data_IF_384434068300
#
_entry.id   IF_384434068300
#
_cell.length_a   1.000
_cell.length_b   1.000
_cell.length_c   1.000
_cell.angle_alpha   90.00
_cell.angle_beta   90.00
_cell.angle_gamma   90.00
#
_symmetry.space_group_name_H-M   'P 1'
#
loop_
_entity.id
_entity.type
_entity.pdbx_description
1 polymer ?
#
# COMPACT_ATOMS: atom_id res chain seq x y z
N UNK A 1 -49.91 46.37 24.01
CA UNK A 1 -49.15 45.99 23.03
C UNK A 1 -47.93 45.18 23.60
N UNK A 2 -48.06 44.18 23.88
CA UNK A 2 -47.17 43.28 24.65
C UNK A 2 -47.26 41.79 24.35
N UNK A 3 -47.36 41.12 23.14
CA UNK A 3 -47.67 40.16 22.76
C UNK A 3 -47.19 39.63 21.92
N UNK A 4 -46.14 40.26 20.71
CA UNK A 4 -46.15 40.12 19.64
C UNK A 4 -44.56 39.78 19.47
N UNK A 5 -43.99 39.54 20.86
CA UNK A 5 -42.08 38.74 20.67
C UNK A 5 -41.70 37.62 20.77
N UNK A 6 -43.05 36.96 21.30
CA UNK A 6 -42.26 35.54 22.28
C UNK A 6 -42.52 34.28 21.10
N UNK A 7 -43.41 34.81 20.17
CA UNK A 7 -43.62 33.66 19.13
C UNK A 7 -42.82 33.63 18.31
N UNK A 8 -41.94 34.40 17.43
CA UNK A 8 -41.04 34.44 16.53
C UNK A 8 -39.33 33.86 17.10
N UNK A 9 -39.34 33.71 18.23
CA UNK A 9 -37.97 32.97 18.73
C UNK A 9 -38.31 30.96 19.38
N UNK A 10 -39.14 30.94 18.61
CA UNK A 10 -39.28 29.37 19.33
C UNK A 10 -39.39 27.86 17.97
N UNK A 11 -39.10 28.71 17.10
CA UNK A 11 -39.09 28.32 15.23
C UNK A 11 -37.77 28.55 14.87
N UNK A 12 -36.83 28.52 14.98
CA UNK A 12 -35.23 27.60 14.73
C UNK A 12 -34.23 27.42 15.72
N UNK A 13 -34.79 26.67 16.45
CA UNK A 13 -33.30 25.25 17.05
C UNK A 13 -33.91 24.01 16.57
N UNK A 14 -33.75 24.40 14.87
CA UNK A 14 -32.91 22.99 14.57
C UNK A 14 -31.71 22.82 14.75
N UNK A 15 -31.36 21.61 15.84
CA UNK A 15 -30.35 21.17 15.76
C UNK A 15 -29.65 20.77 14.56
N UNK A 16 -28.61 21.30 13.84
CA UNK A 16 -28.31 21.38 12.31
C UNK A 16 -26.91 20.77 12.85
N UNK A 17 -27.06 19.22 13.39
CA UNK A 17 -25.98 18.17 13.23
C UNK A 17 -25.86 17.97 11.88
N UNK A 18 -24.59 17.97 11.42
CA UNK A 18 -24.36 18.31 9.98
C UNK A 18 -24.67 16.98 8.88
N UNK A 19 -25.03 17.29 7.88
CA UNK A 19 -25.47 16.45 7.23
C UNK A 19 -24.13 16.31 6.22
N UNK A 20 -24.28 14.53 6.21
CA UNK A 20 -22.83 14.32 5.21
C UNK A 20 -23.11 14.55 4.08
N UNK A 21 -22.26 15.03 2.95
CA UNK A 21 -22.47 15.47 1.72
C UNK A 21 -20.84 15.01 1.17
N UNK A 22 -21.27 13.21 0.13
CA UNK A 22 -20.31 12.55 -0.56
C UNK A 22 -19.86 13.64 -1.26
N UNK A 23 -19.84 14.89 -1.91
CA UNK A 23 -19.28 15.68 -2.69
C UNK A 23 -18.05 16.66 -2.08
N UNK A 24 -18.45 16.40 -0.65
CA UNK A 24 -17.25 17.60 0.24
C UNK A 24 -16.52 16.23 1.18
N UNK A 25 -15.55 15.60 0.13
CA UNK A 25 -14.96 14.54 1.38
C UNK A 25 -13.71 14.87 1.55
N UNK A 26 -13.48 16.20 1.80
CA UNK A 26 -11.98 16.87 1.46
C UNK A 26 -11.94 16.30 3.65
N UNK A 27 -10.64 15.90 3.31
CA UNK A 27 -9.97 15.63 5.11
C UNK A 27 -9.47 16.58 5.70
N UNK A 28 -10.01 17.24 7.11
CA UNK A 28 -9.01 17.98 7.58
C UNK A 28 -8.11 17.14 8.01
N UNK A 29 -6.80 17.80 7.30
CA UNK A 29 -5.27 17.14 7.94
C UNK A 29 -4.58 18.03 8.66
N UNK A 30 -4.13 17.25 9.44
CA UNK A 30 -3.27 18.50 10.13
C UNK A 30 -1.43 18.43 10.25
N UNK A 31 -0.87 17.60 9.05
CA UNK A 31 0.20 17.57 8.82
C UNK A 31 1.22 17.99 7.56
N UNK A 32 2.09 18.69 7.47
CA UNK A 32 2.92 18.96 6.49
C UNK A 32 4.16 18.20 6.37
N UNK A 33 4.99 18.51 5.29
CA UNK A 33 6.35 17.87 5.46
C UNK A 33 6.93 18.05 6.26
N UNK A 34 8.03 17.17 7.04
CA UNK A 34 9.16 17.51 7.40
C UNK A 34 10.01 17.29 7.32
N UNK A 35 11.10 18.07 7.43
CA UNK A 35 13.15 17.70 6.87
C UNK A 35 13.08 16.47 7.94
N UNK A 36 14.19 15.67 7.37
CA UNK A 36 14.77 14.46 7.76
C UNK A 36 15.43 15.29 9.61
N UNK A 37 16.12 16.43 9.76
CA UNK A 37 16.07 16.47 10.57
C UNK A 37 15.61 16.86 11.70
N UNK A 38 14.44 17.70 11.60
CA UNK A 38 13.31 17.49 12.48
C UNK A 38 12.69 16.34 12.75
N UNK A 39 12.81 15.38 11.82
CA UNK A 39 12.48 13.98 12.35
C UNK A 39 13.19 13.30 13.34
N UNK A 40 14.41 13.53 12.87
CA UNK A 40 15.41 12.93 13.77
C UNK A 40 15.40 13.29 14.92
N UNK A 41 15.59 15.02 15.37
CA UNK A 41 15.97 15.31 16.50
C UNK A 41 14.37 15.07 17.56
N UNK A 42 12.79 15.31 17.06
CA UNK A 42 11.92 14.28 17.51
C UNK A 42 11.95 13.13 17.95
N UNK A 43 12.29 12.30 17.25
CA UNK A 43 12.12 11.01 17.74
C UNK A 43 13.23 11.12 19.07
N UNK A 44 14.58 11.27 18.54
CA UNK A 44 15.79 11.32 19.73
C UNK A 44 15.07 12.05 21.09
N UNK A 45 14.73 13.23 21.02
CA UNK A 45 14.59 14.20 22.43
C UNK A 45 13.39 13.37 23.11
N UNK A 46 12.28 12.74 22.51
CA UNK A 46 10.69 12.23 22.65
C UNK A 46 11.67 10.21 23.57
N UNK A 47 12.69 9.81 23.23
CA UNK A 47 13.15 8.80 23.05
C UNK A 47 14.32 9.12 24.69
N UNK A 48 14.75 10.07 24.69
CA UNK A 48 15.78 10.26 25.22
C UNK A 48 15.26 10.54 27.02
N UNK A 49 13.58 11.53 26.57
CA UNK A 49 12.74 11.93 27.71
C UNK A 49 11.97 10.66 28.23
N UNK A 50 12.14 9.02 27.90
CA UNK A 50 11.41 8.18 28.40
C UNK A 50 12.36 7.75 29.25
N UNK A 51 14.08 8.20 29.78
CA UNK A 51 15.01 8.04 30.82
C UNK A 51 15.08 8.38 32.17
N UNK A 52 14.72 9.86 31.87
CA UNK A 52 14.63 10.81 32.59
C UNK A 52 13.11 11.54 33.68
N UNK A 53 13.13 10.75 34.52
CA UNK A 53 11.76 11.22 35.30
C UNK A 53 10.56 11.47 34.67
N UNK A 54 10.06 11.40 33.50
CA UNK A 54 9.20 11.94 32.53
C UNK A 54 8.30 10.99 31.90
N UNK A 55 7.07 10.96 32.35
CA UNK A 55 5.95 10.07 32.30
C UNK A 55 5.92 9.42 31.01
N UNK A 56 6.25 8.30 30.41
CA UNK A 56 5.63 7.74 28.54
C UNK A 56 4.03 8.16 28.65
N UNK A 57 3.71 9.51 28.37
CA UNK A 57 2.59 9.69 28.91
C UNK A 57 1.99 10.09 26.99
N UNK A 58 0.88 8.81 26.64
CA UNK A 58 0.63 8.57 25.12
C UNK A 58 -0.05 10.33 24.94
N UNK A 59 -0.67 11.29 25.91
CA UNK A 59 -1.48 12.41 25.31
C UNK A 59 -0.08 13.43 24.48
N UNK A 60 1.34 13.21 25.30
CA UNK A 60 2.44 14.28 24.99
C UNK A 60 2.92 13.41 23.42
N UNK A 61 3.20 11.98 23.41
CA UNK A 61 4.32 11.31 22.45
C UNK A 61 3.08 11.13 21.21
N UNK A 62 2.19 10.97 21.41
CA UNK A 62 1.69 10.11 20.05
C UNK A 62 1.34 11.20 18.98
N UNK A 63 1.15 12.67 19.27
CA UNK A 63 0.93 13.87 18.60
C UNK A 63 2.68 13.70 18.06
N UNK A 64 3.72 13.89 18.60
CA UNK A 64 5.16 14.13 18.10
C UNK A 64 5.13 13.13 17.31
N UNK A 65 4.92 11.43 17.60
CA UNK A 65 5.75 10.51 16.91
C UNK A 65 4.43 10.69 15.62
N UNK A 66 3.29 10.77 15.51
CA UNK A 66 2.31 11.05 14.29
C UNK A 66 2.59 11.96 13.32
N UNK A 67 3.13 13.88 13.80
CA UNK A 67 3.65 14.07 12.79
C UNK A 67 4.95 14.23 12.77
N UNK A 68 6.31 13.52 13.12
CA UNK A 68 7.06 13.05 12.72
C UNK A 68 7.03 12.26 11.60
N UNK A 69 6.51 10.85 11.72
CA UNK A 69 6.57 9.82 10.98
C UNK A 69 5.73 10.40 9.70
N UNK A 70 4.72 10.90 9.91
CA UNK A 70 3.58 11.67 8.44
C UNK A 70 4.40 12.47 7.72
N UNK A 71 5.10 13.66 8.72
CA UNK A 71 5.61 14.41 7.38
C UNK A 71 7.18 14.00 7.05
N UNK A 72 7.60 12.70 7.31
CA UNK A 72 8.82 12.00 6.40
C UNK A 72 7.87 11.73 5.42
N UNK A 73 7.30 11.05 5.59
CA UNK A 73 6.67 9.86 5.06
C UNK A 73 6.12 10.97 3.55
N UNK A 74 5.63 12.28 3.88
CA UNK A 74 5.15 13.36 2.95
C UNK A 74 6.28 13.42 2.10
N UNK A 75 7.32 13.83 2.97
CA UNK A 75 8.75 14.08 2.36
C UNK A 75 9.22 13.64 1.17
N UNK A 76 9.05 11.95 1.72
CA UNK A 76 9.37 11.03 0.67
C UNK A 76 8.33 10.78 -0.89
N UNK A 77 7.16 10.36 0.08
CA UNK A 77 5.72 10.66 -0.75
C UNK A 77 6.07 11.74 -2.18
N UNK A 78 6.56 12.89 -1.40
CA UNK A 78 6.63 14.12 -2.86
C UNK A 78 7.60 13.81 -3.84
N UNK A 79 8.72 13.71 -3.06
CA UNK A 79 9.81 13.16 -3.92
C UNK A 79 9.84 11.96 -4.90
N UNK A 80 8.48 10.77 -4.53
CA UNK A 80 8.72 9.93 -5.64
C UNK A 80 7.48 10.20 -6.49
N UNK A 81 6.31 10.80 -6.25
CA UNK A 81 5.30 11.95 -7.21
C UNK A 81 6.03 12.60 -8.07
N UNK A 82 7.16 13.24 -7.67
CA UNK A 82 7.49 14.10 -8.82
C UNK A 82 9.05 13.00 -9.89
N UNK A 83 9.11 11.90 -9.67
CA UNK A 83 9.44 11.04 -10.57
C UNK A 83 8.66 10.60 -11.88
N UNK A 84 7.14 9.93 -10.90
CA UNK A 84 6.33 9.77 -11.71
C UNK A 84 5.91 10.28 -12.61
N UNK A 85 5.42 11.64 -12.06
CA UNK A 85 5.21 12.61 -13.12
C UNK A 85 6.05 12.87 -14.32
N UNK A 86 7.48 12.52 -14.11
CA UNK A 86 8.36 12.64 -15.26
C UNK A 86 8.50 11.88 -16.21
N UNK A 87 7.32 10.38 -15.84
CA UNK A 87 7.22 9.33 -16.57
C UNK A 87 6.37 10.07 -17.81
N UNK A 88 6.40 9.34 -18.73
CA UNK A 88 5.52 9.65 -20.15
C UNK A 88 4.60 8.84 -20.39
N UNK A 89 5.03 7.18 -19.82
CA UNK A 89 4.79 6.36 -19.98
C UNK A 89 3.78 6.05 -19.00
N UNK A 90 2.79 5.54 -18.75
CA UNK A 90 1.67 5.42 -17.98
C UNK A 90 1.32 4.21 -17.43
N UNK A 91 2.50 2.83 -18.22
CA UNK A 91 2.34 1.41 -17.92
C UNK A 91 3.22 1.77 -16.70
N UNK A 92 4.01 2.25 -16.16
CA UNK A 92 5.04 2.43 -14.97
C UNK A 92 4.82 3.11 -13.85
N UNK A 93 4.57 2.39 -12.62
CA UNK A 93 3.95 3.35 -11.08
C UNK A 93 5.31 2.97 -10.17
N UNK A 94 5.00 3.68 -9.21
CA UNK A 94 5.89 3.31 -8.15
C UNK A 94 5.09 3.30 -6.89
N UNK A 95 4.79 1.83 -6.23
CA UNK A 95 3.79 1.19 -5.69
C UNK A 95 3.65 1.54 -4.03
N UNK A 96 4.71 2.45 -3.77
CA UNK A 96 4.67 2.54 -2.31
C UNK A 96 3.88 3.99 -2.37
N UNK A 97 3.40 4.25 -3.24
CA UNK A 97 2.54 5.97 -3.47
C UNK A 97 0.84 5.62 -3.05
N UNK A 98 0.21 6.55 -2.77
CA UNK A 98 -0.93 6.18 -1.82
C UNK A 98 -1.91 6.23 -2.97
N UNK A 99 -1.94 6.19 -4.11
CA UNK A 99 -2.55 6.21 -5.26
C UNK A 99 -2.90 4.95 -6.22
N UNK A 100 -1.67 4.03 -5.81
CA UNK A 100 -2.00 2.73 -6.43
C UNK A 100 -2.61 1.52 -5.73
N UNK A 101 -3.12 1.74 -4.39
CA UNK A 101 -4.03 0.91 -3.49
C UNK A 101 -5.50 0.70 -4.35
N UNK A 102 -5.38 -0.56 -4.50
CA UNK A 102 -6.61 -1.75 -4.50
C UNK A 102 -7.23 -2.01 -3.48
N UNK A 103 -8.47 -2.34 -3.70
CA UNK A 103 -9.56 -3.03 -1.83
C UNK A 103 -8.97 -3.71 -1.65
N UNK A 104 -8.15 -4.88 -2.47
CA UNK A 104 -7.43 -5.93 -1.69
C UNK A 104 -5.69 -6.36 -1.34
N UNK A 105 -5.00 -4.49 -1.47
CA UNK A 105 -3.90 -4.27 -0.79
C UNK A 105 -3.62 -3.43 -0.03
N UNK A 106 -3.08 -4.19 1.19
CA UNK A 106 -3.47 -2.89 2.34
C UNK A 106 -1.65 -1.80 1.44
N UNK A 107 -1.98 -0.55 2.01
CA UNK A 107 -1.36 0.77 1.83
C UNK A 107 0.33 0.10 2.01
N UNK A 108 1.08 -0.21 1.39
CA UNK A 108 2.55 -0.28 1.93
C UNK A 108 3.05 1.33 1.23
N UNK A 109 3.57 1.92 3.08
CA UNK A 109 4.16 3.60 3.01
C UNK A 109 5.54 3.32 2.45
N UNK A 110 5.88 4.59 2.19
CA UNK A 110 7.01 4.87 1.43
C UNK A 110 7.65 4.61 2.20
N UNK A 111 8.10 4.44 3.72
CA UNK A 111 8.76 4.47 4.91
C UNK A 111 8.80 2.72 5.24
N UNK A 112 9.91 2.01 4.45
CA UNK A 112 10.48 0.69 4.53
C UNK A 112 11.61 0.14 5.09
N UNK A 113 11.67 0.30 6.56
CA UNK A 113 12.90 -0.04 7.55
C UNK A 113 13.25 -1.46 6.80
N UNK A 114 12.01 -2.58 7.25
CA UNK A 114 12.78 -3.84 6.62
C UNK A 114 13.81 -4.12 5.17
N UNK A 115 12.82 -3.75 4.13
CA UNK A 115 13.43 -3.19 2.83
C UNK A 115 15.29 -2.34 3.12
N UNK A 116 15.66 -1.25 3.51
CA UNK A 116 16.27 -0.71 4.26
C UNK A 116 17.47 -1.57 5.11
N UNK A 117 16.96 -2.13 5.93
CA UNK A 117 18.26 -3.42 6.52
C UNK A 117 18.45 -4.08 5.49
N UNK A 118 17.52 -4.94 4.69
CA UNK A 118 18.36 -5.94 3.59
C UNK A 118 19.24 -4.99 2.78
N UNK A 119 19.61 -3.82 3.08
CA UNK A 119 20.18 -3.25 2.06
C UNK A 119 19.57 -3.22 0.80
N UNK A 120 18.42 -2.49 0.51
CA UNK A 120 17.53 -2.54 -0.94
C UNK A 120 16.75 -1.09 -0.67
N UNK A 121 17.39 -0.14 -0.50
CA UNK A 121 16.87 1.51 -0.51
C UNK A 121 15.51 1.87 -1.60
N UNK A 122 15.21 1.12 -2.88
CA UNK A 122 14.61 1.50 -3.82
C UNK A 122 13.21 0.60 -3.68
N UNK A 123 13.42 -0.69 -2.84
CA UNK A 123 12.27 -1.56 -2.41
C UNK A 123 11.40 -1.16 -1.36
N UNK A 124 10.49 -2.42 -1.26
CA UNK A 124 9.47 -2.40 -0.41
C UNK A 124 9.31 -3.95 0.07
N UNK A 125 8.59 -4.05 1.52
CA UNK A 125 8.33 -5.41 1.59
C UNK A 125 6.63 -5.45 1.05
N UNK A 126 6.13 -6.79 0.06
CA UNK A 126 5.08 -6.94 -0.31
C UNK A 126 4.07 -8.01 0.95
N UNK A 127 2.87 -7.44 1.61
CA UNK A 127 2.63 -8.21 2.89
C UNK A 127 1.93 -9.23 2.55
N UNK A 128 1.37 -9.60 0.75
CA UNK A 128 0.86 -10.58 0.57
C UNK A 128 1.98 -11.33 -0.35
N UNK A 129 2.78 -10.90 -1.28
CA UNK A 129 3.73 -11.97 -1.44
C UNK A 129 4.66 -12.48 -0.41
N UNK A 130 4.85 -12.27 0.89
CA UNK A 130 5.80 -11.98 1.67
C UNK A 130 7.31 -12.10 1.07
N UNK A 131 8.12 -10.54 0.27
CA UNK A 131 9.14 -10.68 0.00
C UNK A 131 9.20 -9.24 -0.32
N UNK A 132 10.34 -9.02 -0.31
CA UNK A 132 10.81 -7.87 -0.59
C UNK A 132 10.83 -7.51 -2.33
N UNK A 133 10.32 -6.30 -3.32
CA UNK A 133 9.49 -5.97 -4.34
C UNK A 133 10.30 -4.57 -4.19
N UNK A 134 10.41 -4.39 -6.14
CA UNK A 134 10.57 -3.21 -6.37
C UNK A 134 9.77 -2.32 -5.95
N UNK A 135 10.19 -0.97 -5.93
CA UNK A 135 9.19 0.03 -5.70
C UNK A 135 8.46 0.12 -6.98
N UNK A 136 9.02 0.85 -7.82
CA UNK A 136 8.92 0.76 -9.35
C UNK A 136 8.58 -0.50 -10.04
N UNK A 137 7.17 -0.55 -10.24
CA UNK A 137 6.01 -1.14 -11.18
C UNK A 137 5.90 -1.08 -12.43
N UNK A 138 6.58 -1.97 -13.23
CA UNK A 138 5.81 -2.32 -15.23
C UNK A 138 6.56 -3.58 -15.01
N UNK A 139 6.79 -3.94 -16.10
CA UNK A 139 7.14 -5.01 -16.66
C UNK A 139 7.82 -6.24 -15.51
N UNK A 140 7.27 -7.54 -15.19
CA UNK A 140 7.61 -8.41 -14.33
C UNK A 140 7.36 -7.99 -12.80
N UNK A 141 6.16 -7.20 -12.89
CA UNK A 141 6.01 -6.69 -11.62
C UNK A 141 6.53 -6.57 -10.37
N UNK A 142 8.07 -5.91 -10.82
CA UNK A 142 8.90 -5.74 -9.51
C UNK A 142 9.86 -6.99 -9.35
N UNK A 143 9.76 -8.03 -9.46
CA UNK A 143 10.46 -9.06 -9.72
C UNK A 143 11.85 -9.49 -9.85
N UNK A 144 12.51 -8.29 -10.87
CA UNK A 144 13.28 -8.62 -11.37
C UNK A 144 14.39 -7.12 -11.36
N UNK A 145 16.00 -7.58 -10.89
CA UNK A 145 17.33 -6.44 -11.47
C UNK A 145 17.23 -5.80 -12.41
N UNK A 146 16.74 -6.58 -13.56
CA UNK A 146 17.01 -5.89 -14.75
C UNK A 146 16.64 -6.88 -15.86
N UNK A 147 16.59 -6.62 -17.27
CA UNK A 147 16.28 -7.12 -18.42
C UNK A 147 16.35 -8.88 -17.97
N UNK A 148 17.89 -9.01 -17.60
CA UNK A 148 19.16 -9.92 -17.73
C UNK A 148 18.74 -10.55 -16.32
N UNK A 149 18.57 -9.84 -15.83
CA UNK A 149 18.00 -11.21 -14.21
C UNK A 149 16.59 -11.41 -14.44
N UNK A 150 15.55 -10.95 -15.22
CA UNK A 150 14.25 -11.63 -15.23
C UNK A 150 14.40 -12.60 -16.49
N UNK A 151 15.20 -12.35 -17.66
CA UNK A 151 15.18 -13.50 -18.53
C UNK A 151 15.89 -14.90 -18.36
N UNK A 152 17.05 -14.61 -17.29
CA UNK A 152 17.47 -15.69 -16.32
C UNK A 152 16.50 -16.44 -15.35
N UNK A 153 15.81 -15.67 -14.82
CA UNK A 153 15.01 -15.94 -13.95
C UNK A 153 13.97 -17.48 -14.34
N UNK A 154 13.65 -16.50 -15.72
CA UNK A 154 12.74 -17.14 -16.93
C UNK A 154 13.04 -18.60 -17.09
N UNK A 155 13.94 -18.26 -17.84
CA UNK A 155 14.79 -19.37 -18.21
C UNK A 155 14.97 -20.72 -17.23
N UNK A 156 15.39 -20.06 -16.27
CA UNK A 156 15.76 -20.77 -14.49
C UNK A 156 14.68 -21.25 -14.01
N UNK A 157 12.76 -21.03 -14.96
CA UNK A 157 12.42 -21.40 -13.74
C UNK A 157 11.82 -23.00 -13.78
N UNK A 158 11.39 -23.37 -13.41
CA UNK A 158 11.14 -24.70 -12.99
C UNK A 158 10.59 -25.49 -13.91
N UNK A 159 9.14 -24.85 -14.46
CA UNK A 159 8.95 -24.68 -16.02
C UNK A 159 9.85 -25.27 -16.73
N UNK A 160 10.70 -24.08 -17.24
CA UNK A 160 11.59 -23.87 -17.90
C UNK A 160 13.05 -25.37 -17.89
N UNK A 161 13.37 -25.22 -16.90
CA UNK A 161 14.00 -25.94 -16.69
C UNK A 161 13.84 -27.57 -16.82
N UNK A 162 12.32 -27.98 -16.80
CA UNK A 162 11.63 -29.08 -17.06
C UNK A 162 11.96 -29.63 -18.06
N UNK A 163 11.75 -28.56 -19.38
CA UNK A 163 12.27 -28.80 -20.69
C UNK A 163 13.48 -29.03 -21.07
N UNK A 164 14.70 -28.27 -20.38
CA UNK A 164 16.22 -28.04 -20.66
C UNK A 164 16.37 -29.78 -20.03
N UNK A 165 15.96 -30.48 -19.12
CA UNK A 165 15.80 -31.38 -18.79
C UNK A 165 15.37 -32.66 -19.30
N UNK A 166 14.51 -32.33 -20.21
CA UNK A 166 13.45 -33.50 -21.17
C UNK A 166 14.69 -33.42 -22.34
N UNK A 167 15.24 -32.52 -23.09
CA UNK A 167 16.21 -32.87 -23.89
C UNK A 167 17.72 -33.17 -23.37
N UNK A 168 17.94 -32.66 -22.27
CA UNK A 168 18.97 -33.57 -21.55
C UNK A 168 19.18 -35.35 -21.61
N UNK A 169 17.98 -35.78 -21.35
CA UNK A 169 17.13 -36.52 -21.74
C UNK A 169 17.23 -37.40 -22.80
N UNK A 170 16.37 -36.50 -23.77
CA UNK A 170 16.41 -37.32 -25.30
C UNK A 170 18.20 -37.23 -25.75
N UNK A 171 19.05 -36.10 -25.47
CA UNK A 171 20.33 -36.50 -25.99
C UNK A 171 21.20 -37.72 -25.21
N UNK A 172 21.07 -37.75 -23.89
CA UNK A 172 21.52 -39.13 -23.64
C UNK A 172 20.73 -40.46 -24.20
N UNK A 173 19.72 -40.05 -23.84
CA UNK A 173 18.98 -41.28 -24.76
C UNK A 173 19.63 -41.38 -26.52
N UNK A 174 19.49 -40.39 -27.18
CA UNK A 174 20.90 -40.62 -28.42
C UNK A 174 21.64 -41.12 -28.09
N UNK A 175 22.70 -40.75 -27.49
CA UNK A 175 23.96 -41.42 -27.01
C UNK A 175 23.85 -43.20 -26.73
N UNK A 176 23.29 -43.06 -25.62
CA UNK A 176 22.66 -44.31 -25.53
C UNK A 176 22.39 -45.25 -26.50
N UNK A 177 21.36 -44.79 -27.76
CA UNK A 177 21.02 -45.69 -28.72
C UNK A 177 22.34 -46.00 -29.70
N UNK A 178 23.07 -45.14 -30.09
CA UNK A 178 24.27 -44.57 -30.57
C UNK A 178 25.22 -45.65 -29.99
N UNK A 179 25.47 -46.17 -28.83
CA UNK A 179 26.34 -47.09 -27.89
C UNK A 179 25.94 -48.53 -27.94
N UNK A 180 24.31 -48.33 -28.46
CA UNK A 180 23.87 -49.93 -28.67
C UNK A 180 23.53 -50.40 -29.93
N UNK A 181 23.67 -49.38 -30.99
CA UNK A 181 23.87 -50.21 -31.95
C UNK A 181 25.23 -50.18 -32.62
N UNK A 182 25.60 -49.38 -31.69
CA UNK A 182 27.45 -50.38 -32.09
C UNK A 182 27.57 -51.51 -31.39
N UNK A 183 26.67 -52.17 -30.57
CA UNK A 183 27.17 -53.31 -30.50
C UNK A 183 26.17 -54.62 -31.02
N UNK A 184 25.35 -53.90 -31.51
CA UNK A 184 24.11 -54.72 -32.16
C UNK A 184 23.78 -54.81 -34.19
N UNK A 185 24.86 -53.99 -34.92
CA UNK A 185 24.62 -53.74 -36.22
C UNK A 185 25.92 -54.10 -37.06
N UNK A 186 26.52 -55.11 -37.45
CA UNK A 186 27.09 -55.23 -38.21
C UNK A 186 27.51 -54.20 -39.43
N UNK A 187 29.03 -53.83 -39.33
CA UNK A 187 29.50 -52.91 -40.09
C UNK A 187 29.54 -53.18 -41.66
N UNK A 188 28.60 -54.26 -42.20
CA UNK A 188 29.34 -54.70 -43.66
C UNK A 188 28.17 -54.51 -44.63
N UNK A 189 27.79 -52.79 -43.82
CA UNK A 189 27.61 -52.41 -45.39
C UNK A 189 27.82 -50.87 -44.97
N UNK A 190 28.26 -50.37 -47.08
CA UNK A 190 28.58 -48.98 -47.02
C UNK A 190 28.32 -47.99 -46.40
N UNK A 191 26.98 -48.06 -46.15
CA UNK A 191 26.10 -46.89 -45.43
C UNK A 191 25.21 -46.91 -44.18
N UNK A 192 25.50 -47.87 -43.43
CA UNK A 192 24.86 -48.35 -42.23
C UNK A 192 26.10 -47.47 -40.88
N UNK A 193 26.88 -47.14 -40.80
CA UNK A 193 27.90 -46.04 -39.76
C UNK A 193 27.30 -44.86 -40.29
N UNK A 194 26.95 -44.23 -41.71
CA UNK A 194 26.98 -43.37 -41.88
C UNK A 194 24.83 -43.06 -41.59
N UNK A 195 23.91 -43.98 -42.01
CA UNK A 195 22.90 -43.01 -41.35
C UNK A 195 22.49 -43.34 -39.73
N UNK A 196 23.54 -43.90 -39.21
CA UNK A 196 23.37 -44.26 -37.56
C UNK A 196 24.16 -42.96 -36.88
N UNK A 197 25.41 -42.75 -37.90
CA UNK A 197 26.18 -41.29 -37.02
C UNK A 197 24.80 -39.85 -37.49
N UNK A 198 23.73 -39.69 -38.69
CA UNK A 198 23.15 -38.67 -39.20
C UNK A 198 22.29 -38.58 -38.27
N UNK A 199 21.73 -40.35 -37.74
CA UNK A 199 20.08 -40.21 -37.05
C UNK A 199 20.36 -39.73 -35.63
N UNK A 200 21.73 -39.87 -34.94
CA UNK A 200 22.29 -39.43 -33.52
C UNK A 200 22.32 -37.85 -33.73
N UNK A 201 23.38 -37.45 -35.05
CA UNK A 201 22.92 -36.06 -35.22
C UNK A 201 22.27 -35.27 -34.88
N UNK A 202 21.17 -35.98 -35.99
CA UNK A 202 19.88 -35.14 -36.13
C UNK A 202 18.91 -34.84 -34.65
N UNK A 203 18.88 -36.47 -34.42
CA UNK A 203 17.96 -35.88 -32.74
C UNK A 203 18.92 -34.71 -31.75
N UNK A 204 20.29 -34.86 -31.77
CA UNK A 204 20.81 -34.01 -31.02
C UNK A 204 20.30 -32.56 -31.82
N UNK A 205 20.61 -32.50 -32.69
CA UNK A 205 20.60 -30.87 -33.80
C UNK A 205 19.29 -30.54 -33.17
N UNK A 206 18.26 -31.07 -33.58
CA UNK A 206 16.58 -30.96 -33.41
C UNK A 206 16.14 -30.76 -31.47
N UNK A 207 16.81 -31.46 -30.91
CA UNK A 207 16.64 -31.16 -29.39
C UNK A 207 17.49 -30.24 -29.07
N UNK A 208 18.46 -30.05 -29.13
CA UNK A 208 19.59 -28.56 -29.40
C UNK A 208 18.75 -27.39 -29.86
N UNK A 209 18.45 -27.65 -31.24
CA UNK A 209 18.13 -26.65 -31.74
C UNK A 209 16.63 -26.02 -31.29
N UNK A 210 15.80 -26.96 -30.89
CA UNK A 210 14.31 -26.42 -30.44
C UNK A 210 14.62 -25.13 -29.14
N UNK A 211 15.65 -26.15 -28.32
CA UNK A 211 15.56 -25.76 -26.93
C UNK A 211 16.71 -24.15 -27.45
N UNK A 212 17.29 -23.96 -28.03
CA UNK A 212 17.87 -22.48 -28.06
C UNK A 212 16.68 -21.87 -29.18
N UNK A 213 15.83 -22.30 -29.99
CA UNK A 213 14.56 -20.94 -30.63
C UNK A 213 13.58 -21.01 -29.40
N UNK A 214 13.63 -21.97 -28.49
CA UNK A 214 12.66 -21.64 -27.40
C UNK A 214 12.82 -20.62 -26.62
N UNK A 215 14.54 -20.44 -25.95
CA UNK A 215 15.40 -19.68 -25.47
C UNK A 215 15.43 -18.47 -25.78
N UNK A 216 15.48 -18.17 -27.64
CA UNK A 216 15.60 -16.91 -28.48
C UNK A 216 14.17 -16.36 -28.44
N UNK A 217 13.35 -17.17 -28.55
CA UNK A 217 12.07 -16.64 -28.35
C UNK A 217 11.25 -15.68 -27.08
N UNK A 218 11.73 -16.52 -26.24
CA UNK A 218 11.96 -15.77 -24.66
C UNK A 218 12.36 -14.42 -24.47
N UNK A 219 13.74 -14.55 -25.23
CA UNK A 219 14.54 -13.24 -24.95
C UNK A 219 13.70 -12.14 -26.06
N UNK A 220 13.62 -12.48 -27.36
CA UNK A 220 13.03 -11.73 -28.21
C UNK A 220 11.37 -11.27 -27.38
N UNK A 221 10.30 -11.63 -27.12
CA UNK A 221 9.28 -11.35 -26.35
C UNK A 221 9.28 -10.53 -25.00
N UNK A 222 10.45 -10.90 -24.08
CA UNK A 222 10.63 -10.56 -22.92
C UNK A 222 11.20 -9.22 -23.14
N UNK A 223 11.77 -8.48 -24.47
CA UNK A 223 12.84 -7.47 -24.80
C UNK A 223 11.94 -6.87 -25.60
N UNK A 224 11.04 -6.97 -26.75
CA UNK A 224 10.38 -6.69 -27.77
C UNK A 224 8.75 -6.22 -27.52
N UNK A 225 8.64 -6.87 -26.91
CA UNK A 225 6.96 -7.49 -26.82
C UNK A 225 6.52 -7.58 -25.33
N UNK A 226 6.66 -6.87 -24.31
CA UNK A 226 6.56 -6.96 -22.93
C UNK A 226 4.92 -6.65 -22.56
N UNK A 227 4.12 -7.92 -21.99
CA UNK A 227 2.79 -7.68 -21.63
C UNK A 227 2.17 -6.97 -20.78
N UNK A 228 3.40 -6.28 -20.38
CA UNK A 228 3.15 -4.74 -19.13
C UNK A 228 4.04 -3.85 -19.15
N UNK A 229 4.47 -2.94 -19.61
CA UNK A 229 4.93 -1.60 -19.65
C UNK A 229 6.70 -2.30 -20.03
N UNK A 230 7.28 -1.21 -20.46
CA UNK A 230 8.57 -0.79 -21.16
C UNK A 230 9.95 -1.63 -20.34
N UNK A 231 10.00 -2.41 -20.27
CA UNK A 231 11.24 -2.97 -19.12
C UNK A 231 12.39 -1.89 -18.96
N UNK A 232 12.75 -1.21 -20.04
CA UNK A 232 13.79 -0.51 -19.62
C UNK A 232 13.35 1.10 -18.71
N UNK A 233 12.27 1.74 -19.04
CA UNK A 233 11.45 2.63 -18.45
C UNK A 233 11.42 2.18 -16.84
N UNK A 234 10.74 0.83 -16.99
CA UNK A 234 11.01 0.70 -15.19
C UNK A 234 12.36 0.44 -14.44
N UNK A 235 13.02 0.21 -14.95
CA UNK A 235 14.52 -0.18 -14.48
C UNK A 235 14.95 1.71 -14.26
N UNK A 236 14.88 2.20 -15.35
CA UNK A 236 15.06 4.09 -15.36
C UNK A 236 14.70 4.17 -13.91
N UNK A 237 13.51 4.76 -13.68
CA UNK A 237 12.60 4.99 -12.87
C UNK A 237 12.69 4.19 -11.29
N UNK A 238 13.34 2.88 -11.32
CA UNK A 238 13.70 1.83 -10.33
C UNK A 238 15.02 2.48 -9.67
N UNK A 239 15.73 3.07 -10.90
CA UNK A 239 17.13 3.77 -10.11
C UNK A 239 16.76 4.79 -9.90
N UNK A 240 15.99 5.68 -10.15
CA UNK A 240 15.91 7.28 -10.05
C UNK A 240 14.95 7.14 -8.34
N UNK A 241 14.23 5.91 -8.04
CA UNK A 241 13.71 5.93 -6.58
C UNK A 241 15.06 5.38 -5.78
N UNK A 242 15.63 4.63 -6.08
CA UNK A 242 16.64 4.02 -5.13
C UNK A 242 17.47 5.51 -4.94
N UNK A 243 18.22 6.22 -5.86
CA UNK A 243 19.00 7.59 -5.43
C UNK A 243 18.04 8.48 -4.92
N UNK A 244 16.77 8.60 -4.73
CA UNK A 244 16.10 9.71 -4.05
C UNK A 244 16.35 9.08 -2.94
N UNK A 245 15.44 7.50 -2.64
CA UNK A 245 15.21 7.52 -0.97
C UNK A 245 16.83 7.29 -0.63
N UNK A 246 17.63 6.94 -1.34
CA UNK A 246 19.40 6.63 -0.50
C UNK A 246 19.86 8.27 -0.10
N UNK A 247 19.47 9.40 -1.03
CA UNK A 247 19.56 10.47 -0.91
C UNK A 247 18.83 10.88 0.65
N UNK A 248 17.20 10.74 0.74
CA UNK A 248 16.81 11.12 2.23
C UNK A 248 17.27 10.22 3.42
N UNK A 249 17.69 9.22 2.95
CA UNK A 249 17.96 8.01 4.11
C UNK A 249 19.71 8.93 4.38
N UNK A 250 20.55 8.88 3.61
CA UNK A 250 21.87 9.68 4.14
C UNK A 250 21.51 11.19 4.43
N UNK A 251 20.32 11.64 4.40
CA UNK A 251 20.32 13.14 5.57
C UNK A 251 20.00 12.95 6.62
N UNK A 252 18.73 11.50 6.75
CA UNK A 252 18.66 11.20 8.53
C UNK A 252 19.56 10.61 8.94
N UNK A 253 20.67 10.04 8.10
CA UNK A 253 21.28 9.57 8.69
C UNK A 253 22.38 10.34 9.37
N UNK A 254 22.59 11.26 8.75
CA UNK A 254 23.73 12.64 9.23
C UNK A 254 22.73 13.64 9.92
N UNK A 255 21.95 13.58 10.10
CA UNK A 255 21.01 14.40 11.50
C UNK A 255 20.72 13.25 12.65
N UNK A 256 21.27 12.38 12.87
CA UNK A 256 21.43 11.49 13.85
C UNK A 256 23.10 11.98 14.79
N UNK A 257 22.56 12.25 16.12
CA UNK A 257 23.10 12.26 17.05
C UNK A 257 24.62 11.46 17.07
N UNK A 258 26.08 11.76 17.00
CA UNK A 258 27.37 10.76 17.15
C UNK A 258 26.49 9.89 18.26
N UNK A 259 26.35 9.94 19.51
CA UNK A 259 25.72 9.35 20.84
C UNK A 259 24.52 8.19 20.35
N UNK A 260 23.42 8.47 19.84
CA UNK A 260 22.68 8.08 19.08
C UNK A 260 23.48 7.02 18.20
N UNK A 261 24.13 6.88 17.32
CA UNK A 261 24.84 6.54 15.94
C UNK A 261 25.41 5.60 16.45
N UNK A 262 26.12 5.31 17.46
CA UNK A 262 27.28 4.81 18.10
C UNK A 262 26.40 3.28 19.03
N UNK A 263 25.20 4.30 19.31
CA UNK A 263 24.31 3.03 19.91
C UNK A 263 23.43 2.19 18.87
N UNK A 264 22.92 2.37 17.85
CA UNK A 264 22.40 1.92 16.57
C UNK A 264 23.31 1.06 15.83
N UNK A 265 25.09 1.89 15.41
CA UNK A 265 25.89 0.68 14.83
C UNK A 265 26.25 -0.73 15.92
N UNK A 266 26.55 -0.03 17.10
CA UNK A 266 27.06 -0.97 18.42
C UNK A 266 27.95 -1.65 17.84
N UNK A 267 29.30 -1.17 17.46
CA UNK A 267 31.05 -1.25 16.82
C UNK A 267 30.42 -1.81 15.45
N UNK A 268 29.36 -2.62 14.24
CA UNK A 268 29.25 -3.07 13.11
C UNK A 268 29.32 -2.02 12.61
N UNK A 269 29.84 -2.66 11.65
CA UNK A 269 29.50 -1.65 9.77
C UNK A 269 28.54 -1.76 9.50
N UNK A 270 27.34 -0.62 9.43
CA UNK A 270 25.99 -0.76 8.69
C UNK A 270 26.33 0.45 7.64
N UNK A 271 25.70 0.12 6.42
CA UNK A 271 25.30 1.12 5.59
C UNK A 271 24.56 2.32 5.86
N UNK A 272 24.27 3.16 5.45
CA UNK A 272 23.58 4.00 5.12
C UNK A 272 21.76 3.39 5.56
N UNK A 273 21.61 2.55 4.63
CA UNK A 273 20.11 2.38 4.62
C UNK A 273 19.69 1.53 6.02
N UNK A 274 20.80 0.94 6.36
CA UNK A 274 20.77 0.01 7.62
C UNK A 274 20.53 0.52 8.56
N UNK A 275 21.26 1.68 8.46
CA UNK A 275 21.30 2.83 9.92
C UNK A 275 20.45 3.01 9.65
N UNK A 276 19.35 3.72 9.21
CA UNK A 276 18.27 4.46 8.73
C UNK A 276 17.06 3.60 8.75
N UNK A 277 17.33 2.16 8.70
CA UNK A 277 16.03 1.37 9.18
C UNK A 277 16.03 1.30 10.47
N UNK A 278 17.34 0.79 11.12
CA UNK A 278 17.45 0.14 12.48
C UNK A 278 17.35 1.68 13.49
N UNK A 279 17.35 2.49 12.97
CA UNK A 279 17.32 3.97 13.33
C UNK A 279 15.50 4.01 13.72
N UNK A 280 14.60 3.94 12.81
CA UNK A 280 13.18 3.80 12.79
C UNK A 280 12.53 2.71 13.75
N UNK A 281 13.10 1.77 13.39
CA UNK A 281 12.91 0.52 14.57
C UNK A 281 12.96 0.68 16.11
N UNK A 282 14.06 0.90 16.21
CA UNK A 282 14.46 1.75 17.54
C UNK A 282 13.87 2.79 18.54
N UNK A 283 13.43 3.81 17.49
CA UNK A 283 13.24 5.16 17.73
C UNK A 283 11.77 5.48 17.95
N UNK A 284 11.18 4.97 16.79
CA UNK A 284 9.82 4.89 16.15
C UNK A 284 9.04 3.98 16.73
N UNK A 285 8.92 2.88 15.93
CA UNK A 285 8.41 1.61 15.95
C UNK A 285 7.79 0.80 17.53
N UNK A 286 9.83 0.62 18.21
CA UNK A 286 9.54 -0.05 19.53
C UNK A 286 8.71 0.95 20.50
N UNK A 287 8.85 2.30 20.80
CA UNK A 287 8.31 2.78 21.72
C UNK A 287 6.57 3.35 21.35
N UNK A 288 6.34 3.00 19.92
CA UNK A 288 4.83 3.31 19.18
C UNK A 288 4.26 2.24 19.80
N UNK A 289 5.16 0.85 19.87
CA UNK A 289 4.15 -0.34 20.13
C UNK A 289 3.72 -0.09 21.63
N UNK A 290 4.72 0.53 22.13
CA UNK A 290 4.33 0.37 24.06
C UNK A 290 3.27 1.31 23.53
N UNK A 291 3.30 2.50 23.52
CA UNK A 291 2.38 3.39 23.50
C UNK A 291 1.18 3.55 23.05
N UNK A 292 0.45 2.54 21.74
CA UNK A 292 -0.43 2.04 21.36
C UNK A 292 -1.30 1.04 22.34
N UNK A 293 -0.14 0.13 22.73
CA UNK A 293 -0.24 -1.18 24.20
C UNK A 293 -1.08 -0.61 25.16
N UNK A 294 -0.09 0.82 25.65
CA UNK A 294 -0.96 1.42 26.74
C UNK A 294 -2.31 2.36 26.48
N UNK A 295 -2.53 2.86 25.09
CA UNK A 295 -3.33 4.00 24.88
C UNK A 295 -4.39 2.98 24.08
N UNK A 296 -4.85 1.56 23.96
CA UNK A 296 -5.54 1.12 23.36
C UNK A 296 -6.35 -0.25 24.48
N UNK A 297 -5.21 -0.02 25.50
CA UNK A 297 -5.60 -1.14 26.20
C UNK A 297 -7.14 -0.37 26.75
N UNK A 298 -8.26 -1.94 27.33
CA UNK A 298 -9.15 -2.00 27.99
C UNK A 298 -9.40 -1.72 29.20
N UNK A 299 -8.66 -0.08 29.60
CA UNK A 299 -8.93 0.38 30.97
C UNK A 299 -9.69 1.57 30.82
N UNK A 300 -10.77 1.55 32.22
CA UNK A 300 -10.85 2.95 32.21
C UNK A 300 -9.90 4.52 32.65
N UNK A 301 -8.58 4.08 32.42
CA UNK A 301 -7.96 5.30 32.56
C UNK A 301 -6.57 5.08 30.75
N UNK A 302 -7.33 4.22 29.97
CA UNK A 302 -6.84 4.52 28.74
C UNK A 302 -7.11 5.61 27.96
N UNK A 303 -6.06 6.79 27.35
CA UNK A 303 -7.06 7.58 26.65
C UNK A 303 -7.99 7.56 25.35
N UNK A 304 -7.49 6.86 24.64
CA UNK A 304 -8.33 5.75 23.47
C UNK A 304 -9.18 4.67 24.03
N UNK A 305 -10.02 5.08 24.94
CA UNK A 305 -10.80 4.04 25.19
C UNK A 305 -12.38 4.55 25.06
N UNK A 306 -13.23 3.78 24.24
CA UNK A 306 -15.02 3.83 23.77
C UNK A 306 -15.48 4.48 24.78
N UNK A 307 -15.03 4.39 25.94
CA UNK A 307 -15.58 5.46 27.08
C UNK A 307 -15.55 6.52 26.87
N UNK A 308 -14.38 6.95 26.16
CA UNK A 308 -14.04 8.58 26.07
C UNK A 308 -14.37 8.88 24.57
N UNK A 309 -14.34 8.14 23.89
CA UNK A 309 -15.31 8.65 21.92
C UNK A 309 -15.56 9.97 22.47
N UNK A 310 -16.58 10.06 22.64
CA UNK A 310 -17.53 11.73 22.62
C UNK A 310 -16.75 12.72 22.96
N UNK A 311 -15.56 12.74 23.93
CA UNK A 311 -14.75 13.71 24.22
C UNK A 311 -13.21 14.25 23.24
N UNK A 312 -13.20 13.10 22.20
CA UNK A 312 -11.68 13.36 21.97
C UNK A 312 -12.17 13.73 20.37
N UNK A 313 -11.48 14.99 19.97
CA UNK A 313 -10.94 15.82 19.34
C UNK A 313 -10.77 15.36 17.48
N UNK A 314 -11.19 15.41 16.69
CA UNK A 314 -10.27 14.95 15.65
C UNK A 314 -8.71 14.62 15.82
N UNK A 315 -8.09 15.47 15.99
CA UNK A 315 -6.49 15.56 15.88
C UNK A 315 -5.94 14.40 17.04
N UNK A 316 -6.96 13.83 17.87
CA UNK A 316 -6.52 13.17 18.52
C UNK A 316 -6.42 11.69 18.03
N UNK A 317 -7.31 11.19 17.09
CA UNK A 317 -8.09 10.24 16.03
C UNK A 317 -6.63 10.48 15.20
N UNK A 318 -6.77 11.58 14.65
CA UNK A 318 -6.11 10.98 13.43
C UNK A 318 -4.62 10.64 13.75
N UNK A 319 -4.01 11.54 15.37
CA UNK A 319 -2.73 11.06 15.52
C UNK A 319 -2.25 9.41 16.04
N UNK A 320 -3.78 9.06 15.88
CA UNK A 320 -3.64 7.26 16.70
C UNK A 320 -3.81 6.72 15.43
N UNK A 321 -4.72 7.15 14.35
CA UNK A 321 -4.78 6.09 13.07
C UNK A 321 -3.33 6.43 12.71
N UNK A 322 -2.47 7.23 12.09
CA UNK A 322 -1.09 7.45 11.71
C UNK A 322 -0.17 6.45 12.34
N UNK A 323 -0.39 6.80 13.99
CA UNK A 323 0.87 5.92 14.85
C UNK A 323 0.73 4.32 14.38
N UNK A 324 -0.91 4.35 14.14
CA UNK A 324 -1.19 2.78 14.46
C UNK A 324 -1.05 2.14 12.52
N UNK A 325 -1.12 3.19 11.69
CA UNK A 325 -0.61 2.67 10.57
C UNK A 325 0.62 2.30 10.26
N UNK A 326 1.45 3.05 10.61
CA UNK A 326 2.85 3.26 10.60
C UNK A 326 3.44 1.65 11.00
N UNK A 327 2.96 1.86 12.47
CA UNK A 327 3.08 0.42 13.29
C UNK A 327 2.90 -0.95 12.94
N UNK A 328 1.57 -0.85 12.54
CA UNK A 328 1.10 -2.02 11.59
C UNK A 328 1.96 -2.50 10.53
N UNK A 329 2.27 -1.03 9.57
CA UNK A 329 3.02 -1.67 8.11
C UNK A 329 4.17 -2.50 8.63
N UNK A 330 5.14 -1.46 9.20
CA UNK A 330 6.11 -2.21 9.78
C UNK A 330 6.15 -3.74 10.74
N UNK A 331 5.08 -3.89 11.59
CA UNK A 331 5.13 -5.07 12.53
C UNK A 331 4.74 -6.25 11.46
N UNK A 332 4.31 -6.07 10.21
CA UNK A 332 4.16 -7.11 9.06
C UNK A 332 5.41 -7.41 8.54
N UNK A 333 6.73 -6.77 8.51
CA UNK A 333 7.87 -6.71 8.21
C UNK A 333 9.30 -7.36 9.23
N UNK A 334 8.83 -6.98 10.06
CA UNK A 334 9.57 -6.94 11.53
C UNK A 334 9.74 -8.94 11.26
N UNK A 335 9.52 -9.57 10.98
CA UNK A 335 9.49 -11.04 11.21
C UNK A 335 10.86 -11.71 9.83
N UNK A 336 11.78 -10.68 9.23
CA UNK A 336 12.62 -11.17 8.36
C UNK A 336 14.17 -10.50 8.57
N UNK A 337 14.57 -10.27 9.92
CA UNK A 337 15.44 -10.09 10.12
C UNK A 337 15.89 -9.65 11.97
N UNK A 338 14.63 -9.66 13.00
CA UNK A 338 14.66 -9.17 14.03
C UNK A 338 14.02 -10.14 14.98
N UNK A 339 15.00 -10.55 15.91
CA UNK A 339 14.26 -10.81 17.29
C UNK A 339 13.74 -9.62 17.68
N UNK A 340 12.51 -9.60 17.71
CA UNK A 340 11.55 -8.70 18.65
C UNK A 340 10.25 -7.72 18.33
N UNK A 341 9.04 -7.63 19.43
CA UNK A 341 8.23 -6.57 19.22
C UNK A 341 6.96 -6.89 18.37
N UNK A 342 5.86 -7.70 18.37
CA UNK A 342 4.95 -7.54 17.23
C UNK A 342 4.01 -6.33 17.85
N UNK A 343 2.89 -6.23 17.15
CA UNK A 343 1.99 -5.66 17.16
C UNK A 343 0.34 -6.80 18.11
N UNK A 344 0.50 -6.52 18.87
CA UNK A 344 -0.54 -7.33 19.67
C UNK A 344 -1.95 -7.48 18.59
N UNK A 345 -2.30 -8.30 17.97
CA UNK A 345 -3.80 -8.32 17.71
C UNK A 345 -4.71 -7.54 17.99
N UNK A 346 -5.24 -7.49 19.53
CA UNK A 346 -5.71 -7.45 20.44
C UNK A 346 -5.84 -5.39 20.46
N UNK A 347 -4.78 -4.85 19.49
CA UNK A 347 -4.88 -3.51 19.77
C UNK A 347 -5.67 -3.39 18.26
N UNK A 348 -6.08 -4.01 17.29
CA UNK A 348 -6.18 -3.97 16.12
C UNK A 348 -7.65 -3.95 16.50
N UNK A 349 -8.52 -4.92 17.26
CA UNK A 349 -9.46 -4.93 17.71
C UNK A 349 -10.49 -3.36 18.29
N UNK A 350 -9.44 -3.20 19.71
CA UNK A 350 -9.45 -1.75 20.38
C UNK A 350 -9.78 -0.90 19.68
N UNK A 351 -8.91 -0.68 18.57
CA UNK A 351 -8.55 0.53 17.92
C UNK A 351 -10.22 0.38 17.16
N UNK A 352 -10.68 -0.69 16.54
CA UNK A 352 -12.03 -0.84 15.46
C UNK A 352 -13.22 -0.22 16.47
N UNK A 353 -13.19 -0.89 18.07
CA UNK A 353 -14.40 -0.88 18.69
C UNK A 353 -14.47 1.05 18.86
N UNK A 354 -13.10 1.52 19.60
CA UNK A 354 -13.02 3.25 18.87
C UNK A 354 -13.43 3.53 18.04
N UNK A 355 -13.14 3.26 17.30
CA UNK A 355 -13.89 3.81 15.70
C UNK A 355 -14.87 4.01 15.70
N UNK A 356 -16.02 2.65 15.46
CA UNK A 356 -17.44 2.38 15.48
C UNK A 356 -17.85 3.55 16.73
N UNK A 357 -17.37 3.22 18.15
CA UNK A 357 -18.19 3.84 19.27
C UNK A 357 -17.68 5.87 18.91
N UNK A 358 -16.87 6.42 18.56
CA UNK A 358 -16.25 7.60 17.37
C UNK A 358 -17.20 8.08 16.87
N UNK A 359 -17.55 7.18 15.94
CA UNK A 359 -18.44 7.26 14.82
C UNK A 359 -20.57 7.58 15.55
N UNK A 360 -20.40 6.48 16.18
CA UNK A 360 -21.89 6.50 16.80
C UNK A 360 -22.24 7.60 17.77
N UNK A 361 -21.05 7.97 18.68
CA UNK A 361 -21.05 8.96 20.00
C UNK A 361 -20.02 9.83 20.11
N UNK A 362 -19.25 10.13 18.92
CA UNK A 362 -18.00 10.95 18.59
C UNK A 362 -18.63 12.47 18.71
N UNK A 363 -18.04 13.50 18.81
CA UNK A 363 -18.42 14.71 18.49
C UNK A 363 -18.44 15.29 17.01
N UNK A 364 -19.13 16.13 16.24
CA UNK A 364 -20.00 15.98 15.30
C UNK A 364 -18.32 16.01 14.06
N UNK A 365 -17.37 16.69 14.62
CA UNK A 365 -16.36 16.99 13.40
C UNK A 365 -15.69 15.28 13.33
N UNK A 366 -15.31 14.61 14.65
CA UNK A 366 -15.32 13.17 14.87
C UNK A 366 -15.73 12.67 14.03
N UNK A 367 -16.96 12.81 13.58
CA UNK A 367 -18.11 11.85 12.79
C UNK A 367 -17.95 11.99 11.65
N UNK A 368 -17.85 13.10 10.96
CA UNK A 368 -18.10 13.55 9.80
C UNK A 368 -16.75 13.10 9.05
N UNK A 369 -15.27 13.09 9.67
CA UNK A 369 -14.14 12.71 9.03
C UNK A 369 -14.05 11.23 9.16
N UNK A 370 -14.89 10.24 9.98
CA UNK A 370 -14.47 9.20 10.00
C UNK A 370 -15.47 8.34 9.62
N UNK A 371 -16.18 9.32 9.06
CA UNK A 371 -17.67 9.08 7.60
C UNK A 371 -17.04 9.35 6.38
N UNK A 372 -15.61 10.49 6.10
CA UNK A 372 -15.19 10.83 5.10
C UNK A 372 -14.63 9.80 4.66
N UNK A 373 -13.78 9.28 5.91
CA UNK A 373 -12.64 7.99 5.93
C UNK A 373 -13.21 7.07 4.54
N UNK A 374 -14.42 6.84 5.60
CA UNK A 374 -15.63 5.26 5.69
C UNK A 374 -15.77 5.09 4.08
N UNK A 375 -16.84 6.59 3.88
CA UNK A 375 -16.98 6.54 2.17
C UNK A 375 -16.02 6.22 1.17
N UNK A 376 -14.58 7.11 1.33
CA UNK A 376 -13.47 6.79 0.41
C UNK A 376 -13.20 5.24 0.69
N UNK A 377 -13.27 4.17 1.25
CA UNK A 377 -12.85 3.09 1.71
C UNK A 377 -13.96 2.34 1.17
N UNK A 378 -15.03 2.90 0.27
CA UNK A 378 -16.43 2.27 -0.46
C UNK A 378 -16.46 2.51 -1.47
N UNK A 379 -15.51 3.57 -2.45
CA UNK A 379 -15.74 3.42 -3.25
C UNK A 379 -14.94 2.78 -4.29
N UNK A 380 -14.88 3.25 -5.99
CA UNK A 380 -14.62 2.39 -6.92
C UNK A 380 -12.70 3.05 -6.83
N UNK A 381 -11.87 1.86 -6.95
CA UNK A 381 -10.19 1.84 -7.07
C UNK A 381 -9.95 3.47 -7.49
N UNK A 382 -10.24 3.38 -8.97
CA UNK A 382 -10.18 4.15 -10.10
C UNK A 382 -10.69 5.48 -10.00
N UNK A 383 -11.87 5.96 -9.35
CA UNK A 383 -12.05 7.16 -8.14
C UNK A 383 -11.33 7.28 -7.08
N UNK A 384 -10.68 6.19 -6.26
CA UNK A 384 -10.22 6.79 -5.20
C UNK A 384 -8.46 7.09 -5.66
N UNK A 385 -7.90 6.42 -6.55
CA UNK A 385 -6.77 6.82 -7.05
C UNK A 385 -6.47 8.36 -7.56
N UNK A 386 -7.51 8.65 -8.49
CA UNK A 386 -7.84 9.87 -9.03
C UNK A 386 -7.64 11.00 -7.78
N UNK A 387 -8.35 10.81 -6.63
CA UNK A 387 -8.69 11.55 -5.79
C UNK A 387 -7.07 12.21 -4.55
N UNK A 388 -6.61 10.59 -4.80
CA UNK A 388 -5.27 10.40 -4.09
C UNK A 388 -4.12 10.87 -4.83
N UNK A 389 -4.38 11.25 -6.24
CA UNK A 389 -3.37 11.61 -7.30
C UNK A 389 -3.36 13.56 -7.00
N UNK A 390 -4.64 13.69 -7.06
CA UNK A 390 -4.95 15.26 -6.58
C UNK A 390 -4.70 16.02 -5.52
N UNK A 391 -4.58 14.59 -4.57
CA UNK A 391 -4.83 15.21 -3.22
C UNK A 391 -4.04 14.20 -1.91
N UNK A 392 -2.53 13.69 -2.39
CA UNK A 392 -1.99 12.73 -1.77
C UNK A 392 -2.02 12.63 -0.11
N UNK A 393 -2.49 13.84 0.19
CA UNK A 393 -2.78 13.20 2.07
C UNK A 393 -4.36 13.05 1.90
N UNK A 394 -5.64 12.52 1.01
CA UNK A 394 -6.87 12.22 1.02
C UNK A 394 -7.23 10.75 1.20
N UNK A 395 -6.51 10.66 2.07
CA UNK A 395 -6.33 8.72 2.56
C UNK A 395 -7.76 8.45 2.65
N UNK A 396 -8.38 6.83 2.34
CA UNK A 396 -8.99 6.09 2.91
C UNK A 396 -9.08 5.48 4.51
N UNK A 397 -9.99 5.56 4.70
CA UNK A 397 -10.08 4.22 6.14
C UNK A 397 -9.36 3.20 5.89
N UNK A 398 -9.28 2.32 5.28
CA UNK A 398 -8.28 1.09 4.76
C UNK A 398 -7.13 1.31 4.86
N UNK A 399 -6.55 2.77 4.70
CA UNK A 399 -5.09 2.93 4.13
C UNK A 399 -3.97 2.96 6.15
N UNK A 400 -5.32 3.32 6.94
CA UNK A 400 -5.34 3.44 8.79
C UNK A 400 -4.99 2.15 8.87
N UNK A 401 -6.17 1.33 9.17
CA UNK A 401 -5.81 0.17 9.57
C UNK A 401 -6.41 -1.24 9.02
N UNK A 402 -5.90 -1.25 7.60
CA UNK A 402 -6.46 -1.95 7.22
C UNK A 402 -7.84 -2.47 6.57
N UNK A 403 -7.88 -3.05 5.12
CA UNK A 403 -8.58 -3.39 4.37
C UNK A 403 -10.27 -4.59 5.26
N UNK A 404 -9.92 -5.69 5.91
CA UNK A 404 -10.30 -6.35 6.47
C UNK A 404 -10.85 -5.72 8.06
N UNK A 405 -10.75 -4.69 8.98
CA UNK A 405 -10.49 -4.27 9.96
C UNK A 405 -11.56 -3.19 9.24
N UNK A 406 -11.32 -2.45 7.89
CA UNK A 406 -12.42 -1.66 7.56
C UNK A 406 -13.81 -2.03 7.13
N UNK A 407 -14.07 -3.39 6.84
CA UNK A 407 -14.91 -4.04 6.00
C UNK A 407 -15.39 -4.44 7.41
N UNK A 408 -14.87 -4.92 8.65
CA UNK A 408 -15.57 -5.42 9.76
C UNK A 408 -16.22 -4.47 10.67
N UNK A 409 -15.84 -2.82 10.44
CA UNK A 409 -16.92 -1.70 10.84
C UNK A 409 -17.74 -1.37 10.23
N UNK A 410 -17.67 -1.89 8.79
CA UNK A 410 -19.05 -1.53 7.98
C UNK A 410 -20.00 -2.09 8.15
N UNK A 411 -19.62 -4.02 7.96
CA UNK A 411 -20.08 -5.04 8.84
C UNK A 411 -21.23 -4.67 9.66
N UNK A 412 -20.60 -4.22 11.07
CA UNK A 412 -20.79 -4.05 12.19
C UNK A 412 -21.91 -2.52 12.20
N UNK A 413 -21.63 -1.23 11.40
CA UNK A 413 -22.48 -0.30 11.57
C UNK A 413 -23.38 -0.49 10.65
N UNK A 414 -23.49 -1.54 9.73
CA UNK A 414 -25.00 -1.82 9.18
C UNK A 414 -25.91 -3.05 10.01
N UNK A 415 -25.28 -3.48 10.59
CA UNK A 415 -26.13 -4.05 11.84
C UNK A 415 -26.78 -3.54 13.08
N UNK A 416 -25.70 -2.11 13.18
CA UNK A 416 -26.50 -0.87 14.12
C UNK A 416 -27.49 -0.20 13.68
N UNK A 417 -27.44 0.06 12.43
CA UNK A 417 -28.24 0.84 11.62
C UNK A 417 -29.89 0.14 11.91
N UNK A 418 -29.60 -0.99 11.53
CA UNK A 418 -31.07 -1.95 11.58
C UNK A 418 -31.40 -2.76 13.23
N UNK A 419 -30.54 -2.04 14.20
CA UNK A 419 -31.13 -2.06 15.67
C UNK A 419 -32.47 -1.35 16.06
N UNK A 420 -33.48 -1.87 16.99
CA UNK A 420 -34.79 -1.24 17.31
C UNK A 420 -34.48 -0.11 18.38
N UNK A 421 -33.98 1.78 17.87
CA UNK A 421 -33.95 2.50 18.40
C UNK A 421 -34.87 2.58 19.83
N UNK A 422 -34.04 2.96 20.91
CA UNK A 422 -35.00 2.92 22.46
C UNK A 422 -35.76 4.19 22.50
N UNK A 423 -36.30 4.37 23.12
CA UNK A 423 -37.69 5.37 23.72
C UNK A 423 -37.20 6.65 23.53
N UNK A 424 -35.87 7.13 24.16
CA UNK A 424 -34.93 8.43 24.07
C UNK A 424 -34.40 8.61 22.77
N UNK A 425 -33.75 7.63 22.45
CA UNK A 425 -33.11 7.63 20.97
C UNK A 425 -34.19 8.26 19.53
N UNK A 426 -35.53 7.54 19.86
CA UNK A 426 -36.50 8.00 18.74
C UNK A 426 -36.94 9.38 18.95
N UNK A 427 -36.60 10.41 19.92
CA UNK A 427 -37.10 11.56 20.30
C UNK A 427 -36.02 12.39 19.82
N UNK A 428 -34.59 12.21 19.81
CA UNK A 428 -34.22 13.22 19.16
C UNK A 428 -32.99 13.17 17.95
N UNK A 429 -33.62 14.01 17.48
CA UNK A 429 -33.26 14.57 15.54
C UNK A 429 -31.82 14.72 15.72
N UNK A 430 -30.67 14.86 16.77
CA UNK A 430 -29.23 14.59 16.23
C UNK A 430 -28.82 12.82 16.50
N UNK A 431 -29.67 12.16 16.56
CA UNK A 431 -29.25 10.81 16.92
C UNK A 431 -29.85 10.32 15.14
N UNK A 432 -31.39 10.53 14.93
CA UNK A 432 -31.80 10.26 13.55
C UNK A 432 -30.11 10.90 12.49
N UNK A 433 -30.49 11.60 12.33
CA UNK A 433 -29.09 12.86 11.50
C UNK A 433 -28.01 12.09 11.56
N UNK A 434 -27.21 11.54 13.08
CA UNK A 434 -26.34 10.76 12.79
C UNK A 434 -26.97 9.49 12.00
N UNK A 435 -27.72 8.69 12.41
CA UNK A 435 -27.88 7.61 11.73
C UNK A 435 -28.01 7.71 9.89
N UNK A 436 -28.86 8.38 9.54
CA UNK A 436 -29.02 8.89 7.83
C UNK A 436 -27.45 9.52 7.70
N UNK A 437 -26.65 9.79 8.04
CA UNK A 437 -25.06 9.86 7.70
C UNK A 437 -24.65 8.71 7.61
N UNK A 438 -24.70 8.03 8.23
CA UNK A 438 -23.39 6.36 8.39
C UNK A 438 -24.53 5.65 7.21
N UNK A 439 -25.66 5.22 7.16
CA UNK A 439 -26.47 4.85 6.06
C UNK A 439 -25.48 5.63 4.75
N UNK A 440 -25.77 6.68 4.50
CA UNK A 440 -25.00 7.05 3.31
C UNK A 440 -24.02 7.12 3.23
N UNK A 441 -22.91 7.35 3.94
CA UNK A 441 -21.75 6.75 3.73
C UNK A 441 -21.26 5.42 3.62
N UNK A 442 -22.36 4.35 3.89
CA UNK A 442 -21.56 3.26 3.60
C UNK A 442 -22.60 2.74 2.42
N UNK A 443 -23.14 3.01 2.05
CA UNK A 443 -23.20 2.39 0.48
C UNK A 443 -23.59 3.60 -0.93
N UNK A 444 -22.27 3.84 -1.28
CA UNK A 444 -22.00 4.91 -2.34
C UNK A 444 -22.97 4.49 -3.61
N UNK A 445 -23.19 3.16 -3.89
CA UNK A 445 -23.50 2.11 -4.73
C UNK A 445 -25.16 3.01 -4.80
N UNK A 446 -25.82 2.88 -3.75
CA UNK A 446 -27.23 3.57 -3.80
C UNK A 446 -27.52 5.00 -4.58
N UNK A 447 -26.23 5.95 -4.03
CA UNK A 447 -26.12 7.32 -4.46
C UNK A 447 -26.22 7.47 -6.20
N UNK A 448 -25.93 6.71 -6.67
CA UNK A 448 -24.95 6.54 -8.09
C UNK A 448 -26.12 5.55 -9.30
N UNK A 449 -27.33 4.92 -8.49
CA UNK A 449 -28.42 4.44 -8.60
C UNK A 449 -29.52 6.09 -8.90
N UNK A 450 -29.28 6.73 -8.44
CA UNK A 450 -30.04 8.51 -8.19
C UNK A 450 -29.76 9.13 -9.54
N UNK A 451 -28.36 8.99 -9.87
CA UNK A 451 -27.82 9.43 -11.20
C UNK A 451 -27.26 8.98 -12.30
N UNK A 452 -28.42 8.08 -12.98
CA UNK A 452 -28.68 7.39 -14.04
C UNK A 452 -28.89 8.89 -15.35
N UNK A 453 -27.50 9.43 -15.54
CA UNK A 453 -27.45 10.40 -16.88
C UNK A 453 -26.29 10.50 -16.78
N UNK A 454 -25.43 10.10 -16.93
CA UNK A 454 -23.67 10.39 -17.46
C UNK A 454 -23.39 9.41 -18.61
N UNK A 455 -23.92 7.87 -18.58
CA UNK A 455 -24.25 7.18 -19.66
C UNK A 455 -24.98 7.52 -20.95
N UNK A 456 -25.38 8.60 -20.59
CA UNK A 456 -26.87 8.78 -21.76
C UNK A 456 -25.89 10.10 -22.26
N UNK A 457 -25.01 10.97 -21.61
CA UNK A 457 -24.12 11.88 -22.75
C UNK A 457 -22.88 11.20 -23.45
N UNK A 458 -22.65 10.36 -23.00
CA UNK A 458 -21.63 9.27 -24.05
C UNK A 458 -22.52 8.63 -25.17
N UNK A 459 -23.60 8.30 -24.91
CA UNK A 459 -24.41 7.63 -26.53
C UNK A 459 -25.00 8.45 -27.10
N UNK A 460 -25.08 10.17 -26.46
CA UNK A 460 -25.25 11.09 -27.63
C UNK A 460 -24.35 11.71 -28.42
N UNK A 461 -22.84 11.61 -28.22
CA UNK A 461 -21.94 11.93 -29.06
C UNK A 461 -21.61 11.06 -30.17
N UNK A 462 -22.28 10.15 -30.47
CA UNK A 462 -21.89 8.47 -30.82
C UNK A 462 -23.79 8.80 -32.22
N UNK A 463 -24.08 9.45 -32.04
CA UNK A 463 -25.78 9.72 -32.61
C UNK A 463 -25.81 10.86 -33.85
N UNK A 464 -24.63 11.41 -34.25
CA UNK A 464 -24.66 12.77 -35.05
C UNK A 464 -23.98 12.19 -36.28
N UNK A 465 -24.72 11.14 -37.24
CA UNK A 465 -24.43 11.29 -38.46
C UNK A 465 -25.43 12.67 -39.47
N UNK A 466 -24.48 13.02 -39.64
CA UNK A 466 -25.06 13.91 -41.12
C UNK A 466 -25.33 13.13 -42.40
N UNK A 467 -25.89 12.03 -42.91
CA UNK A 467 -26.33 11.46 -43.96
C UNK A 467 -25.90 12.50 -45.09
N UNK A 468 -25.41 11.83 -46.17
CA UNK A 468 -25.61 11.84 -47.73
C UNK A 468 -25.45 13.42 -48.44
N UNK A 469 -24.50 13.39 -49.15
CA UNK A 469 -25.05 13.83 -50.78
C UNK A 469 -23.83 13.52 -51.38
N UNK A 470 -23.71 12.63 -52.28
CA UNK A 470 -23.36 12.61 -53.63
C UNK A 470 -23.28 14.28 -54.77
N UNK A 471 -22.38 14.04 -55.24
CA UNK A 471 -22.24 14.56 -56.88
C UNK A 471 -21.01 13.76 -57.53
N UNK A 472 -21.15 13.18 -58.76
CA UNK A 472 -20.43 12.87 -59.84
C UNK A 472 -20.74 14.15 -60.47
N UNK A 473 -19.81 14.51 -61.47
CA UNK A 473 -18.90 12.99 -62.62
C UNK A 473 -17.53 13.70 -62.19
#
# INVERSE_FOLDING_TARGET
MCFFHIAIQIEKMENSFPVFDHRNTDLITSYDVTPAETFVSTLVDSYNQQDENHSNDPKMKIPLYAGAIQGFSLLLEKNLYQIEHSIRDKSVSIQTLPHHTGNDHELISVIQPTAWILNDEGCYYDPVEQRIMRNSVGHWEGRANSIKQHIFQTITNSCFMTYHFIVLIAIIGAIMIKIIMENYIDNDTAHGPFIKNMSVILIISVAVGYDLIAMLFIIIMETYFPDSGKPWIANRVQSEVFNTIGTALNQLVRSIPPRTLDSICSGNKMTVSQIAGTFILRYFYEPAVTMLSQSLKVSSTALYNPRNAGKLEWSQIENVLIVFRFVREISDTVGLGTDEFKIDPAQGANLRKLIITAIEEGNPTVHMQLLRLLYKSAIPNDERSHIISEKPCDLSLNHFIGASECEAIRIQLRKDITRPKTASQKKDPTVDQRWSNIANALDPNHLMSSSTSFTALQAMSQAVQPSRFTQNP
#
